data_IF_883908835569
#
_entry.id   IF_883908835569
#
_cell.length_a   1.000
_cell.length_b   1.000
_cell.length_c   1.000
_cell.angle_alpha   90.00
_cell.angle_beta   90.00
_cell.angle_gamma   90.00
#
_symmetry.space_group_name_H-M   'P 1'
#
loop_
_entity.id
_entity.type
_entity.pdbx_description
1 polymer ?
#
# COMPACT_ATOMS: atom_id res chain seq x y z
N UNK A 1 26.26 20.01 24.97
CA UNK A 1 25.83 20.29 23.45
C UNK A 1 25.79 18.41 23.09
N UNK A 2 25.80 17.76 23.76
CA UNK A 2 26.20 16.27 23.25
C UNK A 2 24.09 15.05 23.26
N UNK A 3 23.10 16.22 23.87
CA UNK A 3 21.86 15.69 23.97
C UNK A 3 20.90 16.10 22.99
N UNK A 4 20.78 16.73 22.08
CA UNK A 4 20.07 17.45 21.11
C UNK A 4 20.12 16.36 19.91
N UNK A 5 21.69 15.56 19.42
CA UNK A 5 21.72 14.69 18.72
C UNK A 5 21.77 13.78 18.94
N UNK A 6 21.55 13.35 19.76
CA UNK A 6 20.63 11.92 20.10
C UNK A 6 19.16 11.82 20.12
N UNK A 7 18.61 12.72 21.16
CA UNK A 7 17.48 13.23 20.83
C UNK A 7 16.63 13.42 19.47
N UNK A 8 17.39 13.90 18.09
CA UNK A 8 16.85 13.74 16.71
C UNK A 8 17.24 12.42 15.86
N UNK A 9 18.42 11.67 16.59
CA UNK A 9 18.53 10.38 16.25
C UNK A 9 17.22 9.35 16.53
N UNK A 10 16.81 9.89 17.64
CA UNK A 10 15.89 9.33 18.21
C UNK A 10 14.09 9.19 17.79
N UNK A 11 14.40 10.98 17.44
CA UNK A 11 12.62 11.00 17.03
C UNK A 11 13.06 11.19 15.42
N UNK A 12 13.87 11.29 14.86
CA UNK A 12 13.49 10.86 13.14
C UNK A 12 13.13 9.82 12.63
N UNK A 13 13.08 8.89 13.08
CA UNK A 13 12.67 7.48 13.09
C UNK A 13 11.11 7.87 12.99
N UNK A 14 10.92 7.88 14.18
CA UNK A 14 9.53 8.63 14.50
C UNK A 14 8.92 9.77 13.62
N UNK A 15 9.48 10.32 13.61
CA UNK A 15 8.69 11.49 12.65
C UNK A 15 8.63 11.13 11.33
N UNK A 16 9.45 10.38 10.32
CA UNK A 16 9.19 9.42 8.99
C UNK A 16 8.23 8.69 9.46
N UNK A 17 8.16 7.64 10.49
CA UNK A 17 7.17 6.59 10.46
C UNK A 17 5.60 7.47 10.53
N UNK A 18 5.43 8.54 11.39
CA UNK A 18 4.01 8.77 11.42
C UNK A 18 4.02 10.12 9.99
N UNK A 19 4.81 10.28 9.56
CA UNK A 19 4.71 11.46 7.90
C UNK A 19 4.36 10.44 6.92
N UNK A 20 5.72 9.25 6.73
CA UNK A 20 4.49 7.89 6.10
C UNK A 20 3.01 7.19 6.20
N UNK A 21 2.65 6.93 7.55
CA UNK A 21 1.49 6.55 8.02
C UNK A 21 0.50 7.89 7.63
N UNK A 22 0.52 8.87 7.97
CA UNK A 22 0.02 10.02 7.54
C UNK A 22 -0.31 10.35 5.55
N UNK A 23 1.01 10.21 4.94
CA UNK A 23 0.61 9.72 3.62
C UNK A 23 0.04 8.65 3.27
N UNK A 24 0.06 7.50 3.70
CA UNK A 24 -0.56 6.00 3.32
C UNK A 24 -1.90 6.48 3.82
N UNK A 25 -2.65 6.70 4.79
CA UNK A 25 -3.76 7.09 4.73
C UNK A 25 -4.46 8.22 4.14
N UNK A 26 -3.38 9.27 3.89
CA UNK A 26 -4.33 10.24 3.02
C UNK A 26 -4.33 9.48 1.97
N UNK A 27 -4.17 8.80 1.26
CA UNK A 27 -3.87 8.87 -0.31
C UNK A 27 -5.26 7.36 -0.43
N UNK A 28 -5.18 6.72 0.56
CA UNK A 28 -6.42 5.43 0.77
C UNK A 28 -7.61 6.43 0.86
N UNK A 29 -7.93 7.47 1.55
CA UNK A 29 -8.86 8.29 1.28
C UNK A 29 -9.49 8.74 0.37
N UNK A 30 -8.31 9.48 -0.38
CA UNK A 30 -8.24 10.26 -1.66
C UNK A 30 -8.72 9.00 -2.75
N UNK A 31 -8.49 7.94 -2.70
CA UNK A 31 -8.63 6.80 -3.39
C UNK A 31 -10.27 6.37 -3.41
N UNK A 32 -10.17 6.15 -2.22
CA UNK A 32 -11.80 5.89 -1.64
C UNK A 32 -13.06 7.32 -2.44
N UNK A 33 -12.55 8.58 -2.12
CA UNK A 33 -13.11 9.67 -2.74
C UNK A 33 -13.17 9.69 -4.28
N UNK A 34 -12.06 9.06 -4.95
CA UNK A 34 -12.53 9.10 -6.51
C UNK A 34 -12.86 8.17 -6.92
N UNK A 35 -13.30 6.33 -6.02
CA UNK A 35 -14.18 5.39 -6.37
C UNK A 35 -15.25 5.73 -6.50
N UNK A 36 -15.88 6.37 -5.33
CA UNK A 36 -17.00 6.68 -4.79
C UNK A 36 -17.82 7.93 -6.46
N UNK A 37 -16.87 8.44 -6.66
CA UNK A 37 -16.82 9.42 -8.42
C UNK A 37 -17.32 8.58 -9.49
N UNK A 38 -16.78 7.32 -9.35
CA UNK A 38 -17.01 6.64 -10.10
C UNK A 38 -15.64 6.19 -11.05
N UNK A 39 -14.42 6.23 -10.20
CA UNK A 39 -13.19 5.75 -11.02
C UNK A 39 -12.99 4.45 -10.58
N UNK A 40 -12.98 3.97 -11.86
CA UNK A 40 -12.29 2.66 -11.49
C UNK A 40 -10.78 1.87 -10.95
N UNK A 41 -10.92 1.32 -10.01
CA UNK A 41 -9.38 1.28 -9.58
C UNK A 41 -8.34 0.86 -10.58
N UNK A 42 -8.93 -0.14 -11.66
CA UNK A 42 -7.43 -0.45 -12.33
C UNK A 42 -7.24 0.77 -13.11
N UNK A 43 -7.86 2.04 -13.74
CA UNK A 43 -7.30 2.71 -14.18
C UNK A 43 -6.61 4.00 -13.32
N UNK A 44 -6.76 4.13 -12.18
CA UNK A 44 -6.43 4.49 -10.93
C UNK A 44 -4.83 4.09 -10.90
N UNK A 45 -4.31 2.80 -10.25
CA UNK A 45 -3.39 2.35 -10.45
C UNK A 45 -2.49 2.21 -11.83
N UNK A 46 -2.79 2.22 -12.67
CA UNK A 46 -2.39 2.46 -14.08
C UNK A 46 -1.80 3.91 -14.54
N UNK A 47 -2.39 4.58 -13.85
CA UNK A 47 -2.28 6.21 -14.20
C UNK A 47 -1.40 7.04 -12.68
N UNK A 48 -1.32 6.12 -11.35
CA UNK A 48 -0.10 6.58 -10.48
C UNK A 48 1.08 5.98 -10.71
N UNK A 49 1.01 4.57 -11.05
CA UNK A 49 2.47 4.07 -11.89
C UNK A 49 2.68 4.85 -12.54
N UNK A 50 2.43 5.33 -13.69
CA UNK A 50 3.04 5.89 -15.03
C UNK A 50 3.20 7.37 -14.58
N UNK A 51 2.30 7.85 -14.17
CA UNK A 51 3.14 9.74 -14.09
C UNK A 51 4.15 9.15 -12.90
N UNK A 52 4.11 8.35 -11.85
CA UNK A 52 5.44 8.44 -11.07
C UNK A 52 6.52 8.22 -11.78
N UNK A 53 6.64 6.63 -12.98
CA UNK A 53 7.87 6.60 -13.48
C UNK A 53 8.70 7.50 -14.67
N UNK A 54 7.23 8.86 -15.14
CA UNK A 54 7.31 9.63 -15.94
C UNK A 54 8.09 10.94 -14.96
N UNK A 55 7.73 11.24 -13.74
CA UNK A 55 7.88 12.12 -13.23
C UNK A 55 9.70 11.78 -12.55
N UNK A 56 9.74 10.76 -11.91
CA UNK A 56 11.15 10.06 -11.55
C UNK A 56 12.16 9.87 -12.65
N UNK A 57 11.74 10.07 -14.01
CA UNK A 57 12.18 9.97 -15.67
C UNK A 57 13.40 11.02 -15.70
N UNK A 58 13.04 12.07 -15.33
CA UNK A 58 14.53 13.56 -15.31
C UNK A 58 14.98 13.47 -14.17
N UNK A 59 14.77 13.24 -13.08
CA UNK A 59 15.25 12.71 -11.49
C UNK A 59 16.49 11.99 -11.79
N UNK A 60 15.99 11.06 -12.15
CA UNK A 60 16.97 9.67 -12.01
C UNK A 60 18.45 9.98 -13.35
N UNK A 61 17.67 10.81 -14.50
CA UNK A 61 18.37 10.80 -15.33
C UNK A 61 19.45 11.92 -15.12
N UNK A 62 19.15 12.98 -14.42
CA UNK A 62 20.57 14.13 -13.28
C UNK A 62 21.25 13.37 -12.30
N UNK A 63 20.57 12.33 -11.44
CA UNK A 63 20.96 11.79 -10.74
C UNK A 63 22.04 10.70 -11.06
N UNK A 64 22.24 10.27 -12.05
CA UNK A 64 23.13 9.26 -12.34
C UNK A 64 24.15 10.01 -13.05
N UNK A 65 23.86 11.38 -13.51
CA UNK A 65 25.01 12.11 -14.14
C UNK A 65 25.84 12.32 -13.10
N UNK A 66 25.29 12.39 -11.66
CA UNK A 66 26.09 12.99 -10.71
C UNK A 66 26.73 12.12 -9.48
N UNK A 67 26.52 10.91 -10.03
CA UNK A 67 27.49 9.78 -8.88
C UNK A 67 27.64 8.65 -9.79
N UNK A 68 28.64 7.85 -9.07
CA UNK A 68 28.71 6.70 -10.05
C UNK A 68 28.09 5.53 -9.48
N UNK A 69 27.02 5.51 -10.24
CA UNK A 69 26.41 4.01 -9.74
C UNK A 69 26.73 2.46 -10.15
N UNK A 70 26.30 1.85 -9.49
CA UNK A 70 26.92 0.04 -9.64
C UNK A 70 25.89 -0.26 -11.08
N UNK A 71 26.65 -1.24 -12.05
CA UNK A 71 26.02 -1.54 -12.96
C UNK A 71 24.74 -2.42 -13.21
N UNK A 72 23.68 -1.68 -13.75
CA UNK A 72 22.35 -2.14 -13.67
C UNK A 72 22.61 -3.68 -14.25
N UNK A 73 22.84 -4.66 -13.98
CA UNK A 73 22.91 -6.11 -14.56
C UNK A 73 21.30 -6.73 -14.35
N UNK A 74 20.77 -7.37 -15.35
CA UNK A 74 19.78 -8.23 -16.00
C UNK A 74 19.16 -9.10 -14.74
N UNK A 75 20.05 -9.85 -13.88
CA UNK A 75 19.45 -10.34 -12.53
C UNK A 75 18.96 -9.17 -11.50
N UNK A 76 19.84 -8.25 -11.66
CA UNK A 76 19.42 -6.89 -10.66
C UNK A 76 17.71 -6.27 -10.94
N UNK A 77 17.67 -5.87 -12.54
CA UNK A 77 16.28 -5.76 -13.46
C UNK A 77 15.17 -6.57 -12.99
N UNK A 78 15.27 -8.01 -13.01
CA UNK A 78 14.62 -9.35 -12.94
C UNK A 78 14.20 -8.90 -11.70
N UNK A 79 14.89 -8.78 -10.17
CA UNK A 79 14.35 -8.94 -8.85
C UNK A 79 13.94 -7.71 -9.12
N UNK A 80 14.00 -6.64 -9.48
CA UNK A 80 13.57 -5.35 -9.20
C UNK A 80 12.03 -5.12 -10.14
N UNK A 81 12.08 -6.32 -11.16
CA UNK A 81 10.71 -6.24 -12.32
C UNK A 81 9.73 -7.35 -11.16
N UNK A 82 10.29 -8.37 -10.46
CA UNK A 82 9.57 -9.25 -9.67
C UNK A 82 8.99 -8.37 -8.58
N UNK A 83 9.61 -7.70 -7.99
CA UNK A 83 9.37 -6.14 -6.76
C UNK A 83 7.83 -5.35 -7.16
N UNK A 84 8.57 -5.08 -8.85
CA UNK A 84 6.93 -4.33 -9.39
C UNK A 84 5.95 -4.77 -9.17
N UNK A 85 5.97 -6.24 -9.75
CA UNK A 85 4.87 -7.07 -10.14
C UNK A 85 4.44 -7.30 -8.98
N UNK A 86 4.99 -7.73 -7.56
CA UNK A 86 4.05 -8.07 -6.37
C UNK A 86 3.60 -6.58 -5.92
N UNK A 87 4.64 -5.29 -6.09
CA UNK A 87 3.71 -3.81 -5.43
C UNK A 87 2.40 -3.54 -6.11
N UNK A 88 2.28 -4.17 -7.53
CA UNK A 88 1.48 -3.64 -8.37
C UNK A 88 -0.09 -4.48 -7.90
N UNK A 89 0.21 -6.16 -7.67
CA UNK A 89 -0.49 -6.97 -7.20
C UNK A 89 -1.18 -6.67 -5.91
N UNK A 90 -0.28 -5.90 -4.97
CA UNK A 90 -0.37 -5.86 -3.29
C UNK A 90 -1.35 -4.57 -3.77
N UNK A 91 -1.29 -3.50 -4.20
CA UNK A 91 -2.48 -2.44 -5.17
C UNK A 91 -3.36 -2.42 -5.32
N UNK A 92 -3.52 -3.92 -6.33
CA UNK A 92 -4.43 -3.94 -7.14
C UNK A 92 -5.35 -4.76 -6.02
N UNK A 93 -5.14 -5.38 -5.15
CA UNK A 93 -5.45 -6.21 -3.74
C UNK A 93 -6.34 -5.47 -2.72
N UNK A 94 -5.45 -4.20 -2.19
CA UNK A 94 -5.97 -3.03 -1.31
C UNK A 94 -6.94 -1.86 -2.08
N UNK A 95 -7.01 -2.00 -3.36
CA UNK A 95 -8.09 -1.21 -3.65
C UNK A 95 -9.41 -1.72 -3.74
N UNK A 96 -9.08 -2.56 -4.40
CA UNK A 96 -10.31 -3.83 -4.30
C UNK A 96 -11.05 -4.16 -3.03
N UNK A 97 -10.13 -4.14 -1.75
CA UNK A 97 -10.68 -4.81 -0.35
C UNK A 97 -11.25 -3.29 0.23
N UNK A 98 -10.60 -2.19 -0.39
CA UNK A 98 -11.60 -0.80 0.12
C UNK A 98 -12.45 -0.46 -0.91
N UNK A 99 -12.83 -1.01 -2.04
CA UNK A 99 -13.87 -0.89 -2.24
C UNK A 99 -14.99 -2.38 -1.68
N UNK A 100 -14.82 -3.00 -1.33
CA UNK A 100 -15.67 -4.49 -0.86
C UNK A 100 -15.86 -4.23 0.65
N UNK A 101 -15.11 -3.09 1.40
CA UNK A 101 -15.41 -2.67 2.42
C UNK A 101 -14.69 -1.56 2.63
N UNK A 102 -13.95 -0.80 3.93
CA UNK A 102 -13.32 0.20 4.18
C UNK A 102 -12.61 0.94 4.17
N UNK A 103 -12.09 2.14 4.04
CA UNK A 103 -10.89 2.72 4.30
C UNK A 103 -10.50 2.04 5.75
N UNK A 104 -11.47 2.40 6.63
CA UNK A 104 -11.10 1.88 8.44
C UNK A 104 -10.49 0.73 8.66
N UNK A 105 -11.35 -0.40 7.77
CA UNK A 105 -10.63 -1.47 8.19
C UNK A 105 -9.60 -1.87 7.14
N UNK A 106 -9.30 -1.47 6.37
CA UNK A 106 -7.76 -1.07 5.83
C UNK A 106 -7.15 -0.35 7.03
N UNK A 107 -6.65 0.45 7.63
CA UNK A 107 -5.85 0.82 8.54
C UNK A 107 -6.00 -0.40 9.54
N UNK A 108 -6.84 -0.70 10.10
CA UNK A 108 -6.67 -1.72 11.13
C UNK A 108 -6.47 -3.02 10.98
N UNK A 109 -5.86 -3.27 9.57
CA UNK A 109 -5.52 -4.37 9.29
C UNK A 109 -3.94 -4.27 8.76
N UNK A 110 -3.69 -2.75 8.69
CA UNK A 110 -2.59 -2.49 8.28
C UNK A 110 -1.66 -2.57 9.87
N UNK A 111 -2.43 -1.80 10.29
CA UNK A 111 -1.96 -2.56 11.89
C UNK A 111 -1.06 -3.51 12.00
N UNK A 112 -1.40 -4.38 11.39
CA UNK A 112 -1.00 -5.80 11.69
C UNK A 112 0.34 -6.00 11.06
N UNK A 113 0.63 -4.89 9.89
CA UNK A 113 2.20 -5.25 9.36
C UNK A 113 2.68 -5.42 10.52
N UNK A 114 3.31 -5.36 11.25
CA UNK A 114 4.59 -5.42 11.80
C UNK A 114 4.22 -6.75 12.29
N UNK A 115 3.35 -7.40 12.57
CA UNK A 115 3.39 -8.94 12.87
C UNK A 115 3.44 -9.73 11.79
N UNK A 116 2.52 -9.40 10.72
CA UNK A 116 2.82 -9.97 9.72
C UNK A 116 4.67 -10.17 9.28
N UNK A 117 4.73 -9.07 9.30
CA UNK A 117 6.87 -8.87 9.09
C UNK A 117 7.31 -9.87 10.02
N UNK A 118 7.01 -9.85 11.72
CA UNK A 118 7.80 -10.98 12.01
C UNK A 118 7.92 -12.11 11.78
N UNK A 119 6.27 -12.80 11.64
CA UNK A 119 6.50 -13.90 11.23
C UNK A 119 7.06 -14.50 9.26
N UNK A 120 6.56 -13.52 8.51
CA UNK A 120 7.50 -13.25 7.63
C UNK A 120 8.76 -13.71 7.41
N UNK A 121 9.58 -13.07 8.85
CA UNK A 121 11.01 -12.71 9.23
C UNK A 121 11.11 -14.21 9.90
N UNK A 122 10.44 -14.80 10.22
CA UNK A 122 10.36 -15.98 11.01
C UNK A 122 10.58 -17.49 10.03
N UNK A 123 9.70 -17.41 9.14
CA UNK A 123 9.72 -18.24 8.21
C UNK A 123 10.97 -18.60 6.93
N UNK A 124 11.76 -17.20 6.88
CA UNK A 124 12.61 -17.08 5.84
C UNK A 124 13.62 -17.18 6.30
N UNK A 125 13.62 -17.90 7.51
CA UNK A 125 14.78 -17.67 8.81
C UNK A 125 15.90 -16.51 8.97
N UNK A 126 15.39 -15.28 8.13
CA UNK A 126 16.22 -14.54 8.63
C UNK A 126 16.84 -14.09 9.80
N UNK A 127 15.56 -13.97 10.96
CA UNK A 127 15.71 -14.42 12.04
C UNK A 127 15.69 -15.92 13.10
N UNK A 128 16.74 -16.21 13.58
CA UNK A 128 16.77 -17.32 14.36
C UNK A 128 16.43 -16.92 15.75
N UNK A 129 14.88 -17.61 15.96
CA UNK A 129 14.41 -17.34 17.27
C UNK A 129 15.50 -18.26 18.52
N UNK A 130 15.57 -17.39 18.95
CA UNK A 130 16.50 -16.85 20.18
C UNK A 130 15.46 -16.47 21.10
N UNK A 131 14.54 -17.03 22.06
CA UNK A 131 13.47 -16.60 22.86
C UNK A 131 13.92 -16.42 24.00
N UNK A 132 14.77 -16.25 24.41
CA UNK A 132 15.54 -15.69 25.66
C UNK A 132 16.48 -14.39 25.02
N UNK A 133 16.31 -13.81 24.07
CA UNK A 133 16.90 -12.62 23.35
C UNK A 133 16.31 -11.17 23.57
N UNK A 134 16.53 -10.60 24.31
CA UNK A 134 15.64 -8.97 24.59
C UNK A 134 15.18 -8.36 23.25
N UNK A 135 15.82 -8.60 22.34
CA UNK A 135 15.52 -8.12 21.20
C UNK A 135 13.99 -8.98 20.46
N UNK A 136 14.26 -10.25 20.64
CA UNK A 136 13.32 -11.27 19.82
C UNK A 136 12.16 -11.21 21.00
N UNK A 137 12.25 -10.87 22.28
CA UNK A 137 10.61 -10.50 23.33
C UNK A 137 10.29 -9.15 22.87
N UNK A 138 11.26 -8.19 22.58
CA UNK A 138 10.20 -7.11 21.78
C UNK A 138 9.66 -7.22 20.76
N UNK A 139 10.32 -7.55 20.02
CA UNK A 139 9.46 -7.81 18.18
C UNK A 139 8.55 -8.31 19.12
N UNK A 140 8.12 -9.64 19.59
CA UNK A 140 6.81 -10.96 19.89
C UNK A 140 6.33 -9.49 20.67
N UNK A 141 6.10 -8.19 21.63
CA UNK A 141 5.77 -7.97 22.30
C UNK A 141 5.04 -6.85 21.70
N UNK A 142 6.10 -6.35 21.01
CA UNK A 142 5.08 -5.18 19.80
C UNK A 142 4.06 -5.67 18.59
N UNK A 143 4.86 -7.27 18.24
CA UNK A 143 3.99 -7.60 17.22
C UNK A 143 2.22 -7.98 18.17
N UNK A 144 2.30 -8.57 19.27
CA UNK A 144 0.97 -8.53 20.14
C UNK A 144 0.03 -7.21 20.18
N UNK A 145 1.02 -6.30 21.01
CA UNK A 145 0.63 -4.79 21.42
C UNK A 145 0.04 -4.13 19.81
N UNK A 146 0.93 -4.81 18.76
CA UNK A 146 0.19 -4.01 17.39
C UNK A 146 -1.60 -5.02 17.19
N UNK A 147 -0.98 -6.04 17.09
CA UNK A 147 -2.30 -6.53 17.25
C UNK A 147 -3.51 -6.39 17.95
N UNK A 148 -3.14 -6.44 19.34
CA UNK A 148 -4.46 -5.93 20.15
C UNK A 148 -4.57 -4.82 19.81
N UNK A 149 -3.78 -3.05 19.53
CA UNK A 149 -4.15 -2.08 18.74
C UNK A 149 -5.15 -2.09 17.89
N UNK A 150 -4.94 -3.36 16.98
CA UNK A 150 -5.83 -2.86 15.31
C UNK A 150 -7.79 -3.72 16.00
N UNK A 151 -7.23 -4.85 16.85
CA UNK A 151 -8.56 -5.30 17.39
C UNK A 151 -9.14 -4.04 18.23
N UNK A 152 -8.72 -3.34 18.96
CA UNK A 152 -9.29 -2.29 19.95
C UNK A 152 -9.93 -1.16 18.95
N UNK A 153 -9.01 -0.53 17.81
CA UNK A 153 -9.18 0.38 17.21
C UNK A 153 -10.65 -0.44 16.06
N UNK A 154 -10.78 -1.59 15.90
CA UNK A 154 -11.91 -2.09 14.76
C UNK A 154 -13.55 -2.56 16.04
N UNK A 155 -13.20 -2.89 17.37
CA UNK A 155 -14.17 -3.06 18.41
C UNK A 155 -14.61 -1.48 18.97
N UNK A 156 -13.31 -0.68 18.48
CA UNK A 156 -13.90 0.60 19.57
C UNK A 156 -14.41 1.69 18.75
N UNK A 157 -14.48 1.88 17.16
CA UNK A 157 -14.82 2.76 16.63
C UNK A 157 -16.03 1.79 15.84
N UNK A 158 -16.49 0.42 16.35
CA UNK A 158 -17.52 0.18 15.62
C UNK A 158 -17.43 -0.20 14.09
N UNK A 159 -18.37 -0.76 13.07
CA UNK A 159 -18.70 -0.72 12.17
C UNK A 159 -18.79 0.79 11.59
N UNK A 160 -17.50 1.38 11.17
CA UNK A 160 -17.71 2.84 11.01
C UNK A 160 -18.40 3.00 9.45
N UNK A 161 -19.88 3.02 9.45
CA UNK A 161 -20.47 3.42 8.71
C UNK A 161 -20.49 3.25 7.31
N UNK A 162 -21.52 2.23 6.70
CA UNK A 162 -22.30 2.34 4.97
C UNK A 162 -22.50 3.98 5.01
N UNK A 163 -21.65 4.64 4.40
CA UNK A 163 -22.63 6.09 4.12
C UNK A 163 -23.39 5.52 3.28
N UNK A 164 -24.31 5.86 3.50
CA UNK A 164 -26.08 5.82 2.81
C UNK A 164 -25.56 6.15 1.82
N UNK A 165 -26.12 4.87 0.26
CA UNK A 165 -26.49 6.17 -0.70
C UNK A 165 -27.33 6.84 -0.51
N UNK A 166 -27.55 8.21 -0.98
CA UNK A 166 -28.60 9.26 -0.86
C UNK A 166 -29.36 9.02 -2.05
N UNK A 167 -30.62 8.50 -2.60
CA UNK A 167 -30.95 8.83 -3.41
C UNK A 167 -33.03 8.60 -3.07
N UNK A 168 -33.36 9.42 -3.10
CA UNK A 168 -34.79 9.45 -2.50
C UNK A 168 -36.13 8.90 -3.38
N UNK A 169 -36.52 7.69 -3.29
CA UNK A 169 -37.54 6.98 -4.17
C UNK A 169 -37.87 5.60 -3.33
N UNK A 170 -39.34 5.37 -2.30
CA UNK A 170 -40.14 4.69 -2.55
C UNK A 170 -40.20 3.75 -1.66
N UNK A 171 -40.96 2.86 -1.03
CA UNK A 171 -41.12 2.55 0.21
C UNK A 171 -41.48 0.92 -0.60
N UNK A 172 -40.63 -0.61 -0.11
CA UNK A 172 -41.58 -1.15 0.04
C UNK A 172 -40.70 -2.67 0.86
N UNK A 173 -41.15 -3.55 1.55
CA UNK A 173 -40.63 -3.75 2.80
C UNK A 173 -40.16 -5.62 2.52
N UNK A 174 -38.74 -5.60 3.60
CA UNK A 174 -38.23 -6.62 4.01
C UNK A 174 -36.97 -7.37 3.36
N UNK A 175 -36.25 -7.06 3.80
CA UNK A 175 -34.57 -7.97 3.28
C UNK A 175 -33.97 -8.37 4.47
N UNK A 176 -34.25 -9.47 4.75
CA UNK A 176 -33.08 -10.65 5.29
C UNK A 176 -31.86 -10.89 4.64
N UNK A 177 -32.16 -10.43 3.15
CA UNK A 177 -31.07 -10.82 2.17
C UNK A 177 -29.75 -9.62 1.57
N UNK A 178 -30.44 -8.53 2.63
CA UNK A 178 -29.61 -7.21 2.36
C UNK A 178 -28.60 -7.39 3.35
N UNK A 179 -28.74 -7.70 4.38
CA UNK A 179 -27.51 -8.09 5.56
C UNK A 179 -26.79 -8.73 5.28
N UNK A 180 -27.10 -9.92 4.83
CA UNK A 180 -26.35 -11.21 4.58
C UNK A 180 -25.45 -10.87 3.10
N UNK A 181 -25.67 -10.07 2.14
CA UNK A 181 -25.01 -9.65 1.20
C UNK A 181 -23.73 -7.99 1.71
N UNK A 182 -24.25 -7.47 2.60
CA UNK A 182 -23.39 -6.61 3.30
C UNK A 182 -22.13 -7.55 3.65
N UNK A 183 -22.99 -7.75 4.99
CA UNK A 183 -21.92 -9.04 5.63
C UNK A 183 -20.64 -9.52 4.86
N UNK A 184 -20.66 -10.85 3.52
CA UNK A 184 -20.13 -11.40 2.50
C UNK A 184 -19.48 -10.47 2.20
N UNK A 185 -19.42 -8.97 1.57
CA UNK A 185 -18.90 -8.42 1.03
C UNK A 185 -17.80 -7.81 1.89
N UNK A 186 -18.13 -7.57 3.05
CA UNK A 186 -16.98 -7.10 4.23
C UNK A 186 -16.18 -8.26 4.16
N UNK A 187 -16.58 -9.29 4.68
CA UNK A 187 -15.77 -10.34 4.42
C UNK A 187 -14.77 -10.51 3.42
N UNK A 188 -15.57 -10.27 1.93
CA UNK A 188 -14.51 -10.55 1.26
C UNK A 188 -13.37 -9.35 1.17
N UNK A 189 -14.04 -7.85 1.65
CA UNK A 189 -12.98 -7.48 1.56
C UNK A 189 -11.84 -7.09 2.61
N UNK A 190 -12.05 -7.86 3.83
CA UNK A 190 -11.37 -8.07 5.07
C UNK A 190 -10.41 -8.90 4.31
N UNK A 191 -10.50 -9.73 3.71
CA UNK A 191 -9.90 -11.22 2.79
C UNK A 191 -8.16 -10.48 2.42
N UNK A 192 -9.23 -10.04 1.07
CA UNK A 192 -8.42 -8.80 0.00
C UNK A 192 -7.20 -8.02 0.71
N UNK A 193 -7.95 -7.64 1.93
CA UNK A 193 -6.79 -6.01 2.39
C UNK A 193 -5.89 -6.91 3.39
N UNK A 194 -6.20 -8.22 4.06
CA UNK A 194 -5.04 -9.69 4.08
C UNK A 194 -3.84 -9.73 3.48
N UNK A 195 -4.25 -10.39 2.22
CA UNK A 195 -3.24 -10.69 1.44
C UNK A 195 -3.09 -9.40 0.56
N UNK A 196 -3.14 -8.21 0.62
CA UNK A 196 -2.47 -7.15 -0.05
C UNK A 196 -1.66 -6.55 1.05
N UNK A 197 -1.74 -6.66 2.63
CA UNK A 197 -1.14 -6.26 3.56
C UNK A 197 0.25 -7.70 3.87
N UNK A 198 -0.14 -9.22 3.41
CA UNK A 198 0.84 -10.08 3.39
C UNK A 198 2.06 -9.74 2.19
N UNK A 199 1.41 -9.22 1.14
CA UNK A 199 1.90 -9.02 -0.26
C UNK A 199 2.69 -7.86 0.17
N UNK A 200 2.77 -6.42 0.95
CA UNK A 200 3.56 -5.57 1.42
C UNK A 200 4.73 -5.98 1.93
N UNK A 201 4.33 -6.78 3.12
CA UNK A 201 5.50 -7.41 3.60
C UNK A 201 6.32 -8.23 2.75
N UNK A 202 6.03 -8.83 2.24
CA UNK A 202 6.88 -9.61 1.45
C UNK A 202 7.79 -8.77 0.36
N UNK A 203 6.96 -7.57 0.09
CA UNK A 203 7.66 -6.31 -1.05
C UNK A 203 8.66 -5.90 -0.34
N UNK A 204 8.49 -5.41 1.08
CA UNK A 204 9.34 -4.68 1.98
C UNK A 204 10.82 -5.45 2.04
N UNK A 205 10.36 -6.40 2.92
CA UNK A 205 11.91 -7.70 3.06
C UNK A 205 12.40 -7.58 1.70
N UNK A 206 11.67 -7.83 0.18
CA UNK A 206 12.52 -8.41 -0.51
C UNK A 206 13.14 -6.95 -1.33
N UNK A 207 12.44 -5.42 -1.43
CA UNK A 207 13.11 -4.17 -1.36
C UNK A 207 14.36 -4.20 -0.31
N UNK A 208 14.46 -4.54 0.78
CA UNK A 208 15.87 -4.55 1.49
C UNK A 208 16.93 -5.59 1.14
N UNK A 209 16.61 -6.42 0.76
CA UNK A 209 17.34 -7.48 -0.10
C UNK A 209 17.88 -7.15 -1.41
N UNK A 210 16.87 -6.27 -2.14
CA UNK A 210 17.22 -5.97 -3.34
C UNK A 210 19.03 -4.86 -3.12
N UNK A 211 18.24 -3.77 -2.39
CA UNK A 211 18.96 -2.43 -2.20
C UNK A 211 20.42 -3.40 -1.24
N UNK A 212 20.79 -3.79 -0.72
CA UNK A 212 21.79 -4.89 0.16
C UNK A 212 22.85 -4.84 -1.52
N UNK A 213 22.16 -5.63 -2.30
CA UNK A 213 22.74 -5.51 -3.50
C UNK A 213 23.18 -4.46 -4.74
N UNK A 214 21.93 -3.88 -5.04
CA UNK A 214 22.12 -2.79 -5.41
C UNK A 214 20.98 -1.65 -4.77
N UNK A 215 22.64 -0.39 -3.86
CA UNK A 215 22.40 0.60 -2.72
C UNK A 215 22.28 1.77 -3.91
N UNK A 216 21.45 2.04 -4.73
CA UNK A 216 21.01 2.75 -5.41
C UNK A 216 19.12 2.49 -5.52
N UNK A 217 18.64 3.52 -4.55
CA UNK A 217 16.96 3.69 -4.21
C UNK A 217 16.73 4.39 -5.19
N UNK A 218 17.11 5.61 -5.64
CA UNK A 218 16.66 6.44 -6.94
C UNK A 218 16.13 5.71 -8.48
N UNK A 219 16.96 4.72 -8.81
CA UNK A 219 17.15 4.09 -9.60
C UNK A 219 16.10 2.75 -9.68
N UNK A 220 16.11 2.29 -8.43
CA UNK A 220 15.35 1.12 -7.74
C UNK A 220 13.64 1.23 -8.34
N UNK A 221 13.74 2.46 -7.56
CA UNK A 221 12.43 2.95 -7.31
C UNK A 221 11.86 3.21 -8.88
N UNK A 222 12.62 3.94 -10.06
CA UNK A 222 12.32 3.83 -11.37
C UNK A 222 11.93 2.80 -12.36
N UNK A 223 12.83 2.02 -12.00
CA UNK A 223 12.84 0.17 -12.50
C UNK A 223 11.53 -0.38 -12.04
N UNK A 224 11.30 -0.13 -10.66
CA UNK A 224 10.29 -0.46 -10.17
C UNK A 224 8.71 -0.14 -10.47
N UNK A 225 8.77 1.37 -10.44
CA UNK A 225 7.65 2.08 -11.26
C UNK A 225 7.32 1.28 -12.49
N UNK A 226 8.16 1.45 -13.40
CA UNK A 226 8.42 1.08 -14.73
C UNK A 226 7.51 0.17 -15.21
N UNK A 227 7.89 -1.10 -13.96
CA UNK A 227 7.71 -2.27 -14.67
C UNK A 227 6.39 -2.50 -13.82
N UNK A 228 6.15 -1.42 -12.94
CA UNK A 228 4.30 -1.79 -12.14
C UNK A 228 3.62 -1.08 -12.98
N UNK A 229 3.60 0.08 -13.82
CA UNK A 229 3.22 0.49 -14.84
C UNK A 229 2.93 -0.11 -16.09
N UNK A 230 3.95 -1.00 -16.55
CA UNK A 230 3.43 -2.13 -18.14
C UNK A 230 2.68 -3.36 -17.42
N UNK A 231 2.63 -3.50 -15.86
CA UNK A 231 1.87 -5.05 -15.60
C UNK A 231 0.82 -4.09 -14.97
N UNK A 232 0.40 -2.80 -14.90
CA UNK A 232 -0.73 -2.45 -14.02
C UNK A 232 -1.63 -1.82 -15.66
N UNK A 233 -0.72 -1.49 -16.57
CA UNK A 233 -1.73 -1.27 -18.01
C UNK A 233 -2.11 -2.14 -18.48
N UNK A 234 -1.42 -3.47 -18.56
CA UNK A 234 -1.99 -4.70 -19.18
C UNK A 234 -3.19 -5.27 -17.93
N UNK A 235 -2.76 -5.24 -16.85
CA UNK A 235 -4.26 -5.60 -16.04
C UNK A 235 -5.16 -4.74 -16.52
N UNK A 236 -5.01 -3.32 -16.47
CA UNK A 236 -6.12 -2.75 -16.09
C UNK A 236 -6.48 -2.30 -17.64
N UNK A 237 -6.38 -2.70 -19.33
CA UNK A 237 -6.88 -3.09 -20.05
C UNK A 237 -8.03 -4.10 -20.32
N UNK A 238 -7.37 -4.91 -19.52
CA UNK A 238 -8.18 -6.45 -19.64
C UNK A 238 -9.52 -6.22 -18.28
N UNK A 239 -8.86 -6.08 -17.05
CA UNK A 239 -10.11 -5.28 -16.45
C UNK A 239 -11.06 -4.66 -16.50
N UNK A 240 -10.49 -3.56 -17.36
CA UNK A 240 -11.25 -2.34 -17.52
C UNK A 240 -11.68 -2.10 -19.29
N UNK A 241 -12.83 -3.08 -19.58
CA UNK A 241 -13.11 -2.73 -20.99
C UNK A 241 -13.85 -1.70 -21.59
N UNK A 242 -14.19 -0.65 -20.81
CA UNK A 242 -15.05 0.12 -20.72
C UNK A 242 -13.89 2.01 -20.90
N UNK A 243 -13.95 1.96 -22.69
CA UNK A 243 -13.07 3.25 -23.03
C UNK A 243 -13.46 4.22 -22.44
N UNK A 244 -14.61 4.49 -21.96
CA UNK A 244 -14.84 5.80 -21.36
C UNK A 244 -14.36 5.76 -20.33
N UNK A 245 -14.79 5.01 -18.81
CA UNK A 245 -13.38 4.78 -17.83
C UNK A 245 -11.90 5.25 -17.86
N UNK A 246 -11.30 5.43 -19.23
CA UNK A 246 -10.03 5.73 -18.88
C UNK A 246 -9.71 6.89 -19.76
N UNK A 247 -10.98 8.01 -19.51
CA UNK A 247 -11.06 9.73 -20.26
C UNK A 247 -11.13 9.92 -18.37
N UNK A 248 -9.79 10.21 -18.38
CA UNK A 248 -9.95 11.10 -16.76
C UNK A 248 -10.30 12.90 -16.81
N UNK A 249 -11.29 12.97 -16.09
CA UNK A 249 -12.12 14.31 -15.49
C UNK A 249 -10.93 14.99 -14.62
N UNK A 250 -10.85 16.19 -14.76
CA UNK A 250 -10.10 17.52 -14.18
C UNK A 250 -10.69 17.55 -13.01
N UNK A 251 -10.76 16.36 -11.85
CA UNK A 251 -11.78 16.63 -10.63
C UNK A 251 -11.48 15.71 -9.62
N UNK A 252 -11.35 14.87 -8.95
CA UNK A 252 -10.70 14.67 -7.39
C UNK A 252 -9.85 13.20 -8.11
N UNK A 253 -10.48 12.58 -8.65
CA UNK A 253 -9.51 11.86 -9.50
C UNK A 253 -8.40 11.87 -9.74
N UNK A 254 -8.12 13.23 -10.58
CA UNK A 254 -6.75 13.82 -11.06
C UNK A 254 -5.90 14.12 -9.88
N UNK A 255 -6.35 14.73 -8.78
CA UNK A 255 -6.00 15.48 -7.50
C UNK A 255 -5.23 13.80 -6.74
N UNK A 256 -6.39 13.10 -6.91
CA UNK A 256 -5.63 11.82 -6.12
C UNK A 256 -4.68 11.19 -6.85
N UNK A 257 -4.20 11.33 -8.13
CA UNK A 257 -3.44 10.48 -8.81
C UNK A 257 -2.36 11.22 -8.84
N UNK A 258 -1.64 12.60 -8.74
CA UNK A 258 -1.30 13.70 -8.49
C UNK A 258 -0.35 13.70 -7.32
N UNK A 259 -1.56 13.61 -6.15
CA UNK A 259 -0.98 12.75 -4.92
C UNK A 259 -0.17 11.96 -4.30
N UNK A 260 -0.77 10.80 -5.18
CA UNK A 260 0.02 9.49 -5.17
C UNK A 260 1.42 9.76 -5.50
N UNK A 261 1.75 10.58 -6.61
CA UNK A 261 3.02 10.67 -7.27
C UNK A 261 4.23 11.78 -6.55
N UNK A 262 3.53 12.65 -5.72
CA UNK A 262 4.56 13.23 -5.07
C UNK A 262 5.22 12.64 -3.44
N UNK A 263 4.36 11.61 -3.38
CA UNK A 263 5.14 10.56 -2.18
C UNK A 263 4.93 9.44 -2.23
N UNK A 264 6.21 8.94 -2.83
CA UNK A 264 6.06 7.51 -3.96
C UNK A 264 6.08 6.40 -2.46
#
# INVERSE_FOLDING_TARGET
MMDRRHCYKDLLPLVVLVANECNNTGLFTLFKAATLQGMSNYVFVTYAYSVAFLVLLPVTFFYRRSRVVPPLTFSILSKIALLGVIGCSSQILGYAGIRYSSPTLSSAISNLTPAFTFVLAVICRMEKIAVKRRTTQAKILGSIISVLGAFVVTFYKGQSVIIADNSPSIQLPQSNGILTSVDRNWVIGGLLLTACNILLTVWFVYQVEILKEFPDELSMVFFYNLCAAIVASIVGLLGEKNSSAWKIRPDISLISIVCTVIYP
#
